data_IF_004076548452
#
_entry.id   IF_004076548452
#
_cell.length_a   1.000
_cell.length_b   1.000
_cell.length_c   1.000
_cell.angle_alpha   90.00
_cell.angle_beta   90.00
_cell.angle_gamma   90.00
#
_symmetry.space_group_name_H-M   'P 1'
#
loop_
_entity.id
_entity.type
_entity.pdbx_description
1 polymer ?
#
# COMPACT_ATOMS: atom_id res chain seq x y z
N UNK A 1 -1.99 32.09 -74.80
CA UNK A 1 -1.89 32.68 -73.41
C UNK A 1 -2.75 32.37 -73.14
N UNK A 2 -2.59 31.02 -72.16
CA UNK A 2 -3.58 30.88 -70.77
C UNK A 2 -2.30 30.97 -69.20
N UNK A 3 -3.13 31.36 -68.83
CA UNK A 3 -2.95 31.75 -67.57
C UNK A 3 -3.30 30.75 -66.50
N UNK A 4 -2.56 29.94 -65.64
CA UNK A 4 -2.62 28.68 -64.62
C UNK A 4 -2.46 29.60 -63.52
N UNK A 5 -3.88 29.65 -63.01
CA UNK A 5 -3.76 30.05 -61.48
C UNK A 5 -3.61 28.76 -60.17
N UNK A 6 -2.75 28.73 -59.80
CA UNK A 6 -2.41 27.77 -58.44
C UNK A 6 -3.47 28.13 -57.53
N UNK A 7 -3.98 27.48 -56.92
CA UNK A 7 -4.84 27.07 -55.71
C UNK A 7 -3.80 26.84 -54.88
N UNK A 8 -3.12 27.13 -53.61
CA UNK A 8 -2.29 26.83 -52.70
C UNK A 8 -3.84 26.44 -51.86
N UNK A 9 -3.60 24.79 -51.73
CA UNK A 9 -4.39 24.61 -50.79
C UNK A 9 -3.42 24.77 -49.02
N UNK A 10 -3.77 25.48 -48.45
CA UNK A 10 -3.68 25.40 -46.92
C UNK A 10 -3.64 24.71 -45.81
N UNK A 11 -2.04 23.98 -45.75
CA UNK A 11 -1.94 23.03 -44.60
C UNK A 11 -2.45 23.65 -43.66
N UNK A 12 -3.33 23.06 -42.85
CA UNK A 12 -4.08 22.98 -41.56
C UNK A 12 -3.13 22.47 -40.32
N UNK A 13 -2.71 23.61 -40.09
CA UNK A 13 -1.30 23.17 -38.67
C UNK A 13 -2.04 22.94 -37.73
N UNK A 14 -2.39 21.31 -37.30
CA UNK A 14 -2.94 20.68 -36.39
C UNK A 14 -1.96 20.80 -35.07
N UNK A 15 -1.69 22.28 -34.66
CA UNK A 15 -1.41 22.62 -33.40
C UNK A 15 -1.33 21.34 -32.27
N UNK A 16 -0.72 20.83 -31.70
CA UNK A 16 -0.87 19.67 -30.78
C UNK A 16 -1.55 20.89 -29.00
N UNK A 17 -2.75 20.65 -28.58
CA UNK A 17 -3.54 21.14 -27.95
C UNK A 17 -2.59 21.55 -26.76
N UNK A 18 -2.30 22.91 -26.26
CA UNK A 18 -1.85 23.53 -25.26
C UNK A 18 -1.96 22.86 -24.30
N UNK A 19 -0.58 22.67 -23.74
CA UNK A 19 -1.28 21.89 -21.67
C UNK A 19 -2.03 22.71 -21.19
N UNK A 20 -3.64 21.96 -20.76
CA UNK A 20 -4.46 22.64 -20.26
C UNK A 20 -3.63 23.10 -18.54
N UNK A 21 -3.71 24.38 -17.95
CA UNK A 21 -3.63 24.50 -16.57
C UNK A 21 -4.39 24.13 -15.53
N UNK A 22 -5.29 22.66 -15.85
CA UNK A 22 -6.23 22.21 -14.56
C UNK A 22 -6.75 20.84 -15.45
N UNK A 23 -8.12 19.88 -14.66
CA UNK A 23 -8.05 18.66 -14.65
C UNK A 23 -8.77 18.56 -15.88
N UNK A 24 -8.30 17.20 -16.33
CA UNK A 24 -8.85 16.99 -17.82
C UNK A 24 -10.01 16.61 -17.47
N UNK A 25 -11.10 16.81 -19.11
CA UNK A 25 -12.21 16.29 -18.72
C UNK A 25 -12.47 14.94 -17.88
N UNK A 26 -11.62 13.89 -18.65
CA UNK A 26 -11.52 13.00 -18.10
C UNK A 26 -11.81 12.65 -16.52
N UNK A 27 -10.70 13.44 -15.99
CA UNK A 27 -10.52 13.70 -14.27
C UNK A 27 -12.19 14.23 -13.66
N UNK A 28 -12.62 15.29 -14.33
CA UNK A 28 -13.90 15.94 -13.57
C UNK A 28 -14.89 14.92 -14.03
N UNK A 29 -15.15 14.16 -14.85
CA UNK A 29 -16.16 12.88 -15.30
C UNK A 29 -15.94 11.83 -13.93
N UNK A 30 -14.79 11.48 -13.91
CA UNK A 30 -14.71 10.41 -12.74
C UNK A 30 -15.33 11.16 -11.80
N UNK A 31 -14.38 12.31 -11.27
CA UNK A 31 -14.58 13.12 -10.13
C UNK A 31 -16.60 13.14 -9.79
N UNK A 32 -17.29 13.30 -11.06
CA UNK A 32 -18.85 13.29 -10.96
C UNK A 32 -19.37 12.26 -10.46
N UNK A 33 -18.64 10.67 -10.72
CA UNK A 33 -19.49 9.32 -10.73
C UNK A 33 -18.67 9.20 -9.61
N UNK A 34 -18.30 9.24 -8.14
CA UNK A 34 -18.01 8.99 -7.13
C UNK A 34 -19.01 9.65 -6.15
N UNK A 35 -19.39 8.84 -5.41
CA UNK A 35 -20.53 8.28 -4.27
C UNK A 35 -19.60 8.00 -3.40
N UNK A 36 -19.23 9.24 -2.53
CA UNK A 36 -18.59 8.74 -0.85
C UNK A 36 -19.60 8.55 0.31
N UNK A 37 -19.26 7.57 1.13
CA UNK A 37 -20.50 7.14 2.38
C UNK A 37 -19.72 7.32 3.33
N UNK A 38 -20.48 8.25 4.43
CA UNK A 38 -19.87 8.77 5.31
C UNK A 38 -20.41 7.40 6.99
N UNK A 39 -20.00 7.77 7.96
CA UNK A 39 -20.70 6.86 8.89
C UNK A 39 -20.23 5.23 9.37
N UNK A 40 -21.00 4.48 9.19
CA UNK A 40 -20.84 3.27 9.47
C UNK A 40 -20.98 2.79 8.44
N UNK A 41 -19.90 2.09 8.09
CA UNK A 41 -18.90 1.17 6.41
C UNK A 41 -19.04 -0.56 6.93
N UNK A 42 -19.98 -1.16 6.36
CA UNK A 42 -19.38 -2.45 6.01
C UNK A 42 -18.67 -2.99 5.45
N UNK A 43 -18.22 -4.16 6.11
CA UNK A 43 -16.54 -4.66 5.53
C UNK A 43 -17.13 -6.28 5.65
N UNK A 44 -18.03 -6.67 4.47
CA UNK A 44 -18.23 -7.90 4.40
C UNK A 44 -16.98 -9.01 4.13
N UNK A 45 -15.99 -9.16 3.42
CA UNK A 45 -15.28 -9.78 3.21
C UNK A 45 -13.95 -9.77 4.48
N UNK A 46 -14.07 -8.54 4.82
CA UNK A 46 -13.46 -8.45 6.83
C UNK A 46 -14.36 -8.93 7.65
N UNK A 47 -15.56 -9.08 7.49
CA UNK A 47 -16.25 -9.56 8.62
C UNK A 47 -16.44 -8.17 9.66
N UNK A 48 -16.34 -7.06 9.04
CA UNK A 48 -15.65 -6.19 10.28
C UNK A 48 -17.00 -4.60 9.70
N UNK A 49 -16.74 -3.82 10.34
CA UNK A 49 -17.96 -2.75 10.28
C UNK A 49 -16.76 -1.65 10.84
N UNK A 50 -16.21 -0.51 9.33
CA UNK A 50 -15.74 0.65 9.60
C UNK A 50 -16.33 1.35 10.13
N UNK A 51 -16.37 2.38 11.43
CA UNK A 51 -17.09 3.71 12.09
C UNK A 51 -16.25 4.83 12.00
N UNK A 52 -16.74 5.57 10.58
CA UNK A 52 -16.19 7.09 10.10
C UNK A 52 -16.27 7.91 11.41
N UNK A 53 -15.25 8.92 11.63
CA UNK A 53 -15.61 9.90 12.31
C UNK A 53 -16.20 11.54 11.20
N UNK A 54 -16.89 12.54 11.24
CA UNK A 54 -17.07 13.43 10.75
C UNK A 54 -16.36 13.91 9.81
N UNK A 55 -15.42 14.01 9.82
CA UNK A 55 -14.32 14.11 9.13
C UNK A 55 -13.75 13.51 7.83
N UNK A 56 -14.60 12.13 7.75
CA UNK A 56 -14.12 10.98 7.10
C UNK A 56 -15.05 10.61 5.76
N UNK A 57 -14.45 10.38 4.85
CA UNK A 57 -15.79 9.66 3.66
C UNK A 57 -15.06 8.50 3.02
N UNK A 58 -15.76 7.70 2.63
CA UNK A 58 -15.38 6.51 2.18
C UNK A 58 -15.86 6.27 0.74
N UNK A 59 -14.89 5.52 -0.36
CA UNK A 59 -15.43 4.88 -1.53
C UNK A 59 -15.01 4.10 -1.45
N UNK A 60 -16.13 3.47 -1.99
CA UNK A 60 -15.97 1.91 -2.11
C UNK A 60 -14.69 1.38 -3.11
N UNK A 61 -14.61 -0.36 -3.33
CA UNK A 61 -13.71 -0.96 -3.58
C UNK A 61 -13.37 -0.26 -5.22
N UNK A 62 -14.71 -0.37 -6.17
CA UNK A 62 -14.88 -0.06 -7.46
C UNK A 62 -14.89 1.58 -7.71
N UNK A 63 -15.30 2.29 -6.55
CA UNK A 63 -14.81 3.76 -6.69
C UNK A 63 -13.20 4.01 -6.64
N UNK A 64 -12.50 3.24 -5.27
CA UNK A 64 -10.98 3.25 -5.12
C UNK A 64 -10.20 3.15 -5.98
N UNK A 65 -10.55 1.86 -6.94
CA UNK A 65 -10.00 1.45 -7.82
C UNK A 65 -9.73 2.77 -9.15
N UNK A 66 -10.86 3.24 -9.47
CA UNK A 66 -10.69 4.04 -10.27
C UNK A 66 -10.08 5.37 -9.91
N UNK A 67 -9.90 5.76 -8.59
CA UNK A 67 -9.13 6.76 -8.49
C UNK A 67 -7.62 6.31 -8.02
N UNK A 68 -7.02 5.46 -7.83
CA UNK A 68 -6.20 4.68 -7.46
C UNK A 68 -5.47 4.74 -9.38
N UNK A 69 -6.28 4.05 -9.78
CA UNK A 69 -5.09 4.05 -11.34
C UNK A 69 -6.11 5.62 -12.23
N UNK A 70 -6.95 5.08 -12.73
CA UNK A 70 -7.42 6.38 -13.57
C UNK A 70 -7.20 8.20 -12.80
N UNK A 71 -7.47 8.17 -11.63
CA UNK A 71 -7.10 9.63 -10.91
C UNK A 71 -5.55 10.19 -10.64
N UNK A 72 -5.09 8.70 -10.25
CA UNK A 72 -3.41 9.05 -10.02
C UNK A 72 -2.61 8.35 -10.40
N UNK A 73 -3.22 7.58 -11.33
CA UNK A 73 -2.26 7.22 -12.22
C UNK A 73 -1.17 5.31 -12.10
N UNK A 74 -1.61 4.97 -11.12
CA UNK A 74 -1.00 3.97 -9.93
C UNK A 74 -1.27 2.81 -11.16
N UNK A 75 -0.18 2.17 -11.42
CA UNK A 75 -0.43 0.75 -11.99
C UNK A 75 -1.84 0.09 -10.90
N UNK A 76 -2.02 -0.87 -11.91
CA UNK A 76 -3.86 -1.82 -11.76
C UNK A 76 -3.35 -2.79 -10.44
N UNK A 77 -2.05 -3.44 -10.25
CA UNK A 77 -1.57 -3.97 -9.45
C UNK A 77 -1.76 -3.60 -7.92
N UNK A 78 -1.42 -2.00 -7.86
CA UNK A 78 -1.54 -1.32 -6.60
C UNK A 78 -2.94 -1.02 -6.21
N UNK A 79 -4.11 -1.81 -7.01
CA UNK A 79 -5.67 -1.36 -7.06
C UNK A 79 -6.09 -3.60 -6.60
N UNK A 80 -5.10 -4.23 -6.21
CA UNK A 80 -5.41 -5.40 -5.58
C UNK A 80 -5.78 -5.40 -4.69
N UNK A 81 -6.95 -6.19 -4.43
CA UNK A 81 -7.19 -6.56 -2.72
C UNK A 81 -8.01 -5.28 -1.99
N UNK A 82 -7.77 -4.03 -2.66
CA UNK A 82 -8.87 -3.21 -2.23
C UNK A 82 -10.43 -3.47 -2.01
N UNK A 83 -10.50 -3.10 -0.75
CA UNK A 83 -12.47 -3.19 0.14
C UNK A 83 -12.58 -1.77 -0.36
N UNK A 84 -12.09 -0.82 -0.23
CA UNK A 84 -12.23 0.72 -0.10
C UNK A 84 -10.95 1.78 0.12
N UNK A 85 -11.26 3.08 0.07
CA UNK A 85 -10.53 4.18 0.20
C UNK A 85 -11.09 5.50 0.98
N UNK A 86 -10.31 6.02 2.12
CA UNK A 86 -10.96 7.00 2.87
C UNK A 86 -10.46 7.85 2.91
N UNK A 87 -11.13 9.06 2.63
CA UNK A 87 -10.85 10.56 2.39
C UNK A 87 -11.16 11.24 3.45
N UNK A 88 -10.46 12.66 3.09
CA UNK A 88 -11.23 14.04 4.39
C UNK A 88 -11.91 14.59 3.64
N UNK A 89 -13.14 14.92 4.51
CA UNK A 89 -14.49 15.21 3.64
C UNK A 89 -14.49 16.35 2.86
N UNK A 90 -14.83 17.11 2.04
CA UNK A 90 -14.79 18.32 1.38
C UNK A 90 -13.21 18.25 0.16
N UNK A 91 -12.14 17.20 0.36
CA UNK A 91 -11.45 17.24 -0.71
C UNK A 91 -11.44 15.93 -1.35
N UNK A 92 -10.56 16.33 -2.83
CA UNK A 92 -11.12 15.07 -3.81
C UNK A 92 -9.48 14.76 -4.20
N UNK A 93 -9.49 13.50 -5.09
CA UNK A 93 -8.18 12.91 -5.38
C UNK A 93 -7.01 14.40 -6.03
N UNK A 94 -8.11 15.29 -6.75
CA UNK A 94 -7.65 16.50 -7.63
C UNK A 94 -6.85 17.45 -6.69
N UNK A 95 -6.63 17.73 -5.61
CA UNK A 95 -6.38 18.66 -4.82
C UNK A 95 -4.96 18.32 -4.70
N UNK A 96 -4.25 19.16 -4.49
CA UNK A 96 -2.73 18.90 -4.84
C UNK A 96 -2.18 18.25 -3.28
N UNK A 97 -2.87 18.91 -1.81
CA UNK A 97 -2.33 17.81 -0.40
C UNK A 97 -3.28 17.16 0.02
N UNK A 98 -4.23 16.59 -0.96
CA UNK A 98 -5.26 15.20 -0.12
C UNK A 98 -4.02 13.97 -0.65
N UNK A 99 -4.75 13.10 0.95
CA UNK A 99 -3.97 12.10 1.23
C UNK A 99 -5.63 10.80 1.01
N UNK A 100 -5.26 9.63 0.62
CA UNK A 100 -6.38 9.08 0.82
C UNK A 100 -5.64 7.79 1.62
N UNK A 101 -6.31 7.01 1.79
CA UNK A 101 -6.12 5.69 2.89
C UNK A 101 -6.85 4.46 2.19
N UNK A 102 -6.27 4.06 2.10
CA UNK A 102 -6.57 2.50 1.30
C UNK A 102 -6.78 1.56 2.19
N UNK A 103 -7.96 1.02 1.95
CA UNK A 103 -8.77 -0.10 3.24
C UNK A 103 -8.31 -1.55 2.32
N UNK A 104 -7.65 -2.39 2.80
CA UNK A 104 -7.37 -3.88 2.33
C UNK A 104 -7.60 -4.96 3.50
N UNK A 105 -7.62 -5.86 3.19
CA UNK A 105 -7.99 -7.27 4.03
C UNK A 105 -7.15 -8.32 3.89
N UNK A 106 -6.14 -8.90 4.60
CA UNK A 106 -5.53 -10.39 4.23
C UNK A 106 -6.04 -11.16 5.80
N UNK A 107 -6.52 -12.43 5.10
CA UNK A 107 -6.80 -13.63 6.24
C UNK A 107 -5.50 -14.06 6.74
N UNK A 108 -4.28 -13.29 6.44
CA UNK A 108 -3.13 -14.16 7.19
C UNK A 108 -2.25 -13.69 7.89
N UNK A 109 -3.14 -13.49 9.69
CA UNK A 109 -2.77 -13.62 10.90
C UNK A 109 -3.21 -14.48 12.02
N UNK A 110 -4.05 -15.20 11.93
CA UNK A 110 -4.77 -15.62 12.86
C UNK A 110 -3.88 -16.70 12.95
N UNK A 111 -2.95 -16.61 14.28
CA UNK A 111 -2.33 -17.52 14.77
C UNK A 111 -3.18 -17.67 16.24
N UNK A 112 -3.84 -19.40 16.70
CA UNK A 112 -4.48 -19.63 17.64
C UNK A 112 -3.36 -19.42 18.50
N UNK A 113 -3.76 -19.37 20.11
CA UNK A 113 -2.90 -19.72 20.76
C UNK A 113 -2.49 -20.98 21.14
N UNK A 114 -3.31 -21.93 20.82
CA UNK A 114 -3.13 -23.32 20.47
C UNK A 114 -2.16 -24.29 19.51
N UNK A 115 -1.95 -23.40 18.79
CA UNK A 115 -1.27 -23.52 17.17
C UNK A 115 0.15 -23.06 17.57
N UNK A 116 0.71 -21.83 18.68
CA UNK A 116 1.54 -21.63 18.82
C UNK A 116 2.50 -22.65 19.72
N UNK A 117 2.84 -23.58 19.07
CA UNK A 117 3.57 -24.88 19.68
C UNK A 117 4.76 -23.73 20.63
N UNK A 118 5.30 -24.32 22.30
CA UNK A 118 6.47 -24.20 22.31
C UNK A 118 7.56 -24.60 21.43
N UNK A 119 8.20 -23.23 20.86
CA UNK A 119 9.31 -23.05 19.66
C UNK A 119 10.69 -23.57 20.90
N UNK A 120 11.45 -24.77 20.55
CA UNK A 120 12.34 -25.14 21.34
C UNK A 120 13.60 -24.09 20.84
N UNK A 121 13.38 -22.99 21.59
CA UNK A 121 14.20 -21.67 21.53
C UNK A 121 15.72 -22.19 22.02
N UNK A 122 15.82 -23.35 22.42
CA UNK A 122 17.55 -23.99 22.84
C UNK A 122 18.11 -24.68 22.18
N UNK A 123 16.96 -25.19 20.88
CA UNK A 123 17.60 -26.00 19.97
C UNK A 123 17.79 -24.79 18.55
N UNK A 124 16.96 -24.13 18.49
CA UNK A 124 17.59 -23.02 17.21
C UNK A 124 18.31 -22.40 17.56
N UNK A 125 18.82 -21.47 19.20
CA UNK A 125 19.91 -20.96 19.35
C UNK A 125 21.21 -22.16 19.50
N UNK A 126 21.30 -23.61 19.57
CA UNK A 126 22.27 -24.46 19.29
C UNK A 126 22.47 -24.47 18.07
N UNK A 127 21.31 -24.56 16.82
CA UNK A 127 21.41 -24.83 15.41
C UNK A 127 22.22 -23.52 14.97
N UNK A 128 21.62 -22.10 15.20
CA UNK A 128 22.75 -20.73 15.51
C UNK A 128 23.78 -20.78 14.96
N UNK A 129 24.04 -21.33 16.33
CA UNK A 129 25.52 -21.44 17.02
C UNK A 129 26.69 -22.01 16.26
N UNK A 130 25.70 -23.33 15.88
CA UNK A 130 26.89 -24.57 14.65
C UNK A 130 27.11 -23.36 13.50
N UNK A 131 26.06 -22.52 12.76
CA UNK A 131 26.42 -21.84 11.50
C UNK A 131 27.06 -20.87 11.75
N UNK A 132 27.05 -20.23 13.18
CA UNK A 132 28.06 -19.09 13.77
C UNK A 132 29.68 -19.50 13.53
N UNK A 133 29.53 -21.19 14.41
CA UNK A 133 31.25 -21.53 14.42
C UNK A 133 31.35 -21.80 12.85
N UNK A 134 30.67 -22.32 12.35
CA UNK A 134 31.02 -22.57 10.75
C UNK A 134 31.54 -21.33 9.57
N UNK A 135 30.77 -19.99 9.91
CA UNK A 135 31.87 -18.69 9.35
C UNK A 135 32.76 -18.41 10.17
N UNK A 136 32.86 -18.53 11.40
CA UNK A 136 33.87 -18.18 12.39
C UNK A 136 34.90 -18.63 11.77
N UNK A 137 35.16 -19.80 10.72
CA UNK A 137 36.40 -20.37 10.36
C UNK A 137 36.51 -19.98 9.01
N UNK A 138 35.71 -19.48 8.72
CA UNK A 138 36.15 -18.76 7.19
C UNK A 138 36.50 -17.08 7.52
N UNK A 139 36.05 -16.56 8.32
CA UNK A 139 36.42 -15.85 9.40
C UNK A 139 37.97 -15.52 9.97
N UNK A 140 38.47 -16.22 10.21
CA UNK A 140 39.26 -16.66 10.96
C UNK A 140 40.66 -16.93 9.56
N UNK A 141 40.11 -17.62 8.38
CA UNK A 141 41.19 -17.58 7.68
C UNK A 141 41.32 -16.28 6.84
N UNK A 142 40.80 -15.46 7.00
CA UNK A 142 40.35 -14.07 6.49
C UNK A 142 40.67 -13.16 6.90
N UNK A 143 41.53 -13.40 8.46
CA UNK A 143 42.31 -12.61 8.76
C UNK A 143 41.48 -11.71 9.69
N UNK A 144 40.03 -11.99 9.65
CA UNK A 144 39.19 -11.07 10.67
C UNK A 144 38.86 -12.50 12.03
N UNK A 145 38.44 -11.17 12.83
CA UNK A 145 38.09 -11.53 14.37
C UNK A 145 36.75 -12.49 14.22
N UNK A 146 36.69 -13.62 15.42
CA UNK A 146 35.70 -14.37 15.10
C UNK A 146 34.48 -13.53 16.01
N UNK A 147 33.13 -13.71 15.85
CA UNK A 147 31.85 -13.37 16.51
C UNK A 147 31.15 -14.64 17.33
N UNK A 148 30.74 -14.26 18.58
CA UNK A 148 29.92 -15.14 18.87
C UNK A 148 27.95 -14.84 19.22
N UNK A 149 27.69 -15.70 18.95
CA UNK A 149 25.76 -15.54 19.21
C UNK A 149 25.62 -16.01 20.84
N UNK A 150 25.27 -14.82 21.37
CA UNK A 150 25.29 -14.66 22.99
C UNK A 150 23.54 -15.23 22.98
N UNK A 151 22.75 -14.79 22.76
CA UNK A 151 20.99 -14.94 22.24
C UNK A 151 20.32 -13.80 21.88
N UNK A 152 19.20 -14.41 20.93
CA UNK A 152 18.46 -14.47 19.70
C UNK A 152 17.28 -13.74 20.61
N UNK A 153 16.48 -14.10 21.33
CA UNK A 153 15.42 -14.08 22.25
C UNK A 153 15.33 -13.86 23.55
N UNK A 154 14.67 -12.98 24.05
CA UNK A 154 14.64 -12.72 25.70
C UNK A 154 13.99 -14.09 26.52
N UNK A 155 14.20 -14.99 26.92
CA UNK A 155 13.23 -15.57 27.56
C UNK A 155 11.98 -15.37 28.52
N UNK A 156 10.83 -15.85 28.12
CA UNK A 156 9.50 -15.10 29.24
C UNK A 156 9.81 -14.78 30.52
N UNK A 157 9.97 -13.59 31.06
CA UNK A 157 10.07 -13.06 32.28
C UNK A 157 8.65 -13.90 33.09
N UNK A 158 9.17 -15.10 33.29
CA UNK A 158 8.23 -15.95 34.73
C UNK A 158 8.76 -15.05 35.82
N UNK A 159 7.71 -13.89 36.07
CA UNK A 159 7.39 -13.65 37.43
C UNK A 159 7.67 -14.48 38.08
N UNK A 160 8.27 -15.11 39.31
CA UNK A 160 7.73 -15.78 40.04
C UNK A 160 6.15 -15.71 40.93
N UNK A 161 5.18 -16.26 41.09
CA UNK A 161 4.00 -16.22 41.68
C UNK A 161 4.16 -15.95 43.52
N UNK A 162 4.29 -14.82 43.79
CA UNK A 162 3.86 -14.11 44.77
C UNK A 162 5.54 -13.36 45.48
N UNK A 163 5.51 -11.93 45.26
CA UNK A 163 5.01 -10.72 46.57
C UNK A 163 4.65 -9.68 46.14
N UNK A 164 3.89 -9.19 47.04
CA UNK A 164 3.01 -8.56 47.11
C UNK A 164 4.21 -7.42 47.09
#
# INVERSE_FOLDING_TARGET
MAVLAAVLAGAANAQPPAPSDGPSPEMKALLAQLHPKTGRIGLPTAKATLTLGPNYEFLDATQARKVLTEGWGNPPEASEGVLGMIFPVGKTFLDDDVWGAVVTYEETFYVSDDEAKPSDYDKLLTDMRSGEDAENETRKKNGFTSVHLVGWAQPRLTTAPGTI
#
